data_IF_063624748181
#
_entry.id   IF_063624748181
#
_cell.length_a   1.000
_cell.length_b   1.000
_cell.length_c   1.000
_cell.angle_alpha   90.00
_cell.angle_beta   90.00
_cell.angle_gamma   90.00
#
_symmetry.space_group_name_H-M   'P 1'
#
loop_
_entity.id
_entity.type
_entity.pdbx_description
1 polymer ?
#
# COMPACT_ATOMS: atom_id res chain seq x y z
N UNK A 1 16.68 -1.95 70.93
CA UNK A 1 15.45 -0.91 70.39
C UNK A 1 15.75 -1.25 68.92
N UNK A 2 15.33 -2.21 68.60
CA UNK A 2 15.37 -2.04 66.80
C UNK A 2 14.82 -1.34 66.06
N UNK A 3 15.22 -0.31 65.03
CA UNK A 3 14.68 0.69 64.50
C UNK A 3 13.70 0.31 63.28
N UNK A 4 12.71 -0.18 63.14
CA UNK A 4 11.85 -0.30 62.54
C UNK A 4 12.15 1.05 61.14
N UNK A 5 12.46 0.68 60.14
CA UNK A 5 12.65 1.50 58.91
C UNK A 5 11.61 1.05 57.98
N UNK A 6 10.67 2.30 57.48
CA UNK A 6 9.20 1.88 56.59
C UNK A 6 9.85 2.57 55.76
N UNK A 7 10.11 1.54 54.34
CA UNK A 7 10.07 1.83 53.05
C UNK A 7 8.87 2.47 52.43
N UNK A 8 9.32 3.46 51.62
CA UNK A 8 7.75 3.87 51.21
C UNK A 8 7.51 3.29 49.64
N UNK A 9 6.19 3.01 49.49
CA UNK A 9 5.21 2.94 48.59
C UNK A 9 5.27 3.88 47.44
N UNK A 10 5.97 3.09 46.18
CA UNK A 10 6.15 3.75 45.03
C UNK A 10 4.51 4.15 44.46
N UNK A 11 3.85 5.55 44.48
CA UNK A 11 2.90 5.20 43.68
C UNK A 11 2.95 5.38 42.49
N UNK A 12 1.70 4.43 41.88
CA UNK A 12 1.59 4.26 40.56
C UNK A 12 0.69 5.52 39.77
N UNK A 13 2.03 5.97 39.14
CA UNK A 13 1.56 7.41 37.96
C UNK A 13 0.15 6.86 37.23
N UNK A 14 -0.92 7.45 37.20
CA UNK A 14 -2.09 7.32 35.84
C UNK A 14 -1.58 6.98 35.09
N UNK A 15 -2.29 6.36 33.61
CA UNK A 15 -1.99 6.01 32.70
C UNK A 15 -2.11 7.43 31.58
N UNK A 16 -1.01 7.24 30.77
CA UNK A 16 -0.93 8.36 29.76
C UNK A 16 -2.33 7.98 28.88
N UNK A 17 -2.73 9.43 28.60
CA UNK A 17 -3.81 9.58 27.59
C UNK A 17 -3.61 9.06 26.17
N UNK A 18 -4.74 8.36 25.83
CA UNK A 18 -4.81 7.42 24.96
C UNK A 18 -4.09 8.70 23.57
N UNK A 19 -3.08 8.73 22.70
CA UNK A 19 -3.25 9.49 21.44
C UNK A 19 -4.33 9.49 21.10
N UNK A 20 -4.36 10.81 20.30
CA UNK A 20 -5.76 10.97 19.31
C UNK A 20 -5.14 10.68 17.90
N UNK A 21 -6.58 10.11 17.07
CA UNK A 21 -6.32 9.79 15.70
C UNK A 21 -5.92 11.21 15.39
N UNK A 22 -4.64 10.98 14.03
CA UNK A 22 -4.52 12.64 13.78
C UNK A 22 -5.50 12.90 12.45
N UNK A 23 -6.21 11.40 11.80
CA UNK A 23 -7.30 11.74 10.57
C UNK A 23 -8.89 12.73 11.38
N UNK A 24 -8.82 12.04 12.49
CA UNK A 24 -10.31 12.92 13.65
C UNK A 24 -9.76 14.19 13.84
N UNK A 25 -8.58 13.96 14.39
CA UNK A 25 -8.23 15.53 14.78
C UNK A 25 -7.98 16.38 13.88
N UNK A 26 -7.24 16.04 12.29
CA UNK A 26 -7.53 17.07 11.28
C UNK A 26 -9.21 17.43 11.04
N UNK A 27 -9.97 16.21 10.77
CA UNK A 27 -10.93 16.40 10.63
C UNK A 27 -11.84 17.54 11.46
N UNK A 28 -11.74 17.46 12.76
CA UNK A 28 -12.34 18.20 13.51
C UNK A 28 -12.04 19.34 13.74
N UNK A 29 -10.75 19.73 13.19
CA UNK A 29 -10.27 21.53 13.31
C UNK A 29 -10.81 22.14 11.96
N UNK A 30 -10.72 20.99 10.39
CA UNK A 30 -11.91 21.23 8.97
C UNK A 30 -12.95 21.69 9.45
N UNK A 31 -14.19 20.88 10.04
CA UNK A 31 -15.02 21.06 10.09
C UNK A 31 -15.50 22.70 11.11
N UNK A 32 -14.24 23.04 11.77
CA UNK A 32 -14.53 24.57 12.50
C UNK A 32 -14.43 25.24 11.63
N UNK A 33 -13.96 25.01 10.16
CA UNK A 33 -13.53 26.07 8.84
C UNK A 33 -14.98 26.33 8.00
N UNK A 34 -15.58 25.16 8.52
CA UNK A 34 -17.09 25.22 7.44
C UNK A 34 -17.58 26.16 8.21
N UNK A 35 -18.86 26.42 7.50
CA UNK A 35 -19.83 27.29 7.87
C UNK A 35 -21.05 26.47 8.46
N UNK A 36 -21.62 26.68 9.31
CA UNK A 36 -22.82 25.29 10.06
C UNK A 36 -24.06 25.46 9.64
N UNK A 37 -24.67 25.89 8.49
CA UNK A 37 -26.15 26.04 7.91
C UNK A 37 -25.50 24.67 7.17
N UNK A 38 -23.79 24.01 6.38
CA UNK A 38 -23.59 23.04 5.27
C UNK A 38 -24.03 21.82 5.98
N UNK A 39 -23.63 21.75 7.72
CA UNK A 39 -24.23 20.94 8.38
C UNK A 39 -25.32 20.61 8.25
N UNK A 40 -26.98 21.51 8.37
CA UNK A 40 -27.71 21.13 8.60
C UNK A 40 -28.40 20.55 7.03
N UNK A 41 -27.58 20.97 5.90
CA UNK A 41 -28.09 20.85 4.27
C UNK A 41 -28.01 20.01 4.38
N UNK A 42 -26.76 18.40 4.97
CA UNK A 42 -26.44 17.57 4.62
C UNK A 42 -26.96 16.73 5.80
N UNK A 43 -28.12 16.86 6.74
CA UNK A 43 -28.87 16.30 7.78
C UNK A 43 -27.59 15.63 8.51
N UNK A 44 -26.40 15.82 9.07
CA UNK A 44 -25.78 15.59 9.61
C UNK A 44 -24.82 16.05 10.35
N UNK A 45 -24.76 15.41 11.70
CA UNK A 45 -23.90 16.08 12.96
C UNK A 45 -22.02 15.43 12.54
N UNK A 46 -21.46 16.80 12.99
CA UNK A 46 -20.06 16.54 13.47
C UNK A 46 -19.71 15.39 13.83
N UNK A 47 -20.07 14.72 14.59
CA UNK A 47 -19.48 13.56 15.41
C UNK A 47 -20.18 12.47 14.83
N UNK A 48 -21.26 12.22 13.90
CA UNK A 48 -21.46 11.59 13.11
C UNK A 48 -20.70 11.32 11.83
N UNK A 49 -19.97 12.46 11.40
CA UNK A 49 -19.21 11.97 10.33
C UNK A 49 -18.29 11.82 10.72
N UNK A 50 -17.17 12.45 12.07
CA UNK A 50 -15.77 11.85 13.01
C UNK A 50 -15.72 10.43 12.96
N UNK A 51 -17.14 10.19 13.20
CA UNK A 51 -17.75 8.65 13.37
C UNK A 51 -17.04 7.66 12.23
N UNK A 52 -17.46 7.98 11.16
CA UNK A 52 -17.62 7.51 9.63
C UNK A 52 -16.09 7.58 9.14
N UNK A 53 -15.41 9.07 9.63
CA UNK A 53 -14.46 9.03 8.83
C UNK A 53 -12.89 7.63 9.23
N UNK A 54 -11.80 7.70 8.10
CA UNK A 54 -11.13 6.83 8.19
C UNK A 54 -10.26 6.81 9.61
N UNK A 55 -10.15 5.29 10.23
CA UNK A 55 -9.19 5.18 11.18
C UNK A 55 -8.09 4.52 11.51
N UNK A 56 -8.25 3.80 10.09
CA UNK A 56 -6.67 3.32 9.89
C UNK A 56 -6.41 3.96 8.66
N UNK A 57 -4.86 3.16 8.27
CA UNK A 57 -4.17 3.63 6.95
C UNK A 57 -3.34 2.73 6.84
N UNK A 58 -2.70 2.83 5.86
CA UNK A 58 -1.27 1.93 5.42
C UNK A 58 -0.27 3.05 4.73
N UNK A 59 0.92 3.35 4.75
CA UNK A 59 2.09 4.09 4.32
C UNK A 59 2.94 3.11 3.29
N UNK A 60 3.17 3.29 2.09
CA UNK A 60 3.67 3.09 1.01
C UNK A 60 4.63 3.55 0.47
N UNK A 61 5.70 4.42 1.37
CA UNK A 61 6.86 5.55 0.72
C UNK A 61 6.33 5.97 -0.22
N UNK A 62 6.49 7.16 -0.84
CA UNK A 62 6.01 8.28 -0.29
C UNK A 62 4.64 8.67 0.36
N UNK A 63 3.63 7.67 -0.06
CA UNK A 63 2.24 7.27 -0.13
C UNK A 63 1.76 6.91 1.37
N UNK A 64 0.23 8.10 1.51
CA UNK A 64 -0.47 6.94 2.29
C UNK A 64 -1.93 7.05 1.92
N UNK A 65 -1.93 5.72 2.16
CA UNK A 65 -2.91 4.99 1.79
C UNK A 65 -4.00 4.74 2.78
N UNK A 66 -5.84 4.81 2.64
CA UNK A 66 -6.90 4.85 2.90
C UNK A 66 -7.40 3.51 2.97
N UNK A 67 -8.00 2.94 3.59
CA UNK A 67 -9.28 1.85 3.43
C UNK A 67 -9.88 1.71 2.44
N UNK A 68 -10.61 1.33 1.47
CA UNK A 68 -11.37 0.64 1.20
C UNK A 68 -12.77 1.38 1.42
N UNK A 69 -13.55 2.25 1.20
CA UNK A 69 -14.98 2.84 1.66
C UNK A 69 -14.15 4.35 2.56
N UNK A 70 -13.47 4.58 1.98
CA UNK A 70 -13.06 5.90 3.40
C UNK A 70 -13.67 7.14 2.44
N UNK A 71 -14.35 7.72 2.92
CA UNK A 71 -15.22 9.01 3.21
C UNK A 71 -16.59 8.63 1.67
N UNK A 72 -16.89 6.68 1.53
CA UNK A 72 -18.11 7.11 1.02
C UNK A 72 -19.57 6.98 1.56
N UNK A 73 -19.36 7.26 2.53
CA UNK A 73 -20.46 7.59 3.33
C UNK A 73 -21.71 8.64 2.87
N UNK A 74 -23.28 8.26 2.65
CA UNK A 74 -24.23 9.27 1.78
C UNK A 74 -23.28 10.70 2.49
N UNK A 75 -23.20 11.00 3.90
CA UNK A 75 -23.00 12.24 4.34
C UNK A 75 -21.74 12.47 3.50
N UNK A 76 -20.60 11.77 3.78
CA UNK A 76 -19.52 11.98 3.53
C UNK A 76 -19.56 12.56 1.74
N UNK A 77 -20.04 11.89 0.90
CA UNK A 77 -20.64 12.03 -0.51
C UNK A 77 -21.04 13.28 -0.51
N UNK A 78 -21.81 13.92 0.11
CA UNK A 78 -22.58 15.20 -0.23
C UNK A 78 -21.90 16.29 0.42
N UNK A 79 -21.23 16.27 1.54
CA UNK A 79 -20.33 16.97 2.16
C UNK A 79 -18.98 17.24 1.08
N UNK A 80 -18.79 16.27 0.32
CA UNK A 80 -17.59 16.73 -1.03
C UNK A 80 -17.99 16.88 -1.87
N UNK A 81 -19.66 17.22 -1.78
CA UNK A 81 -20.11 17.54 -3.12
C UNK A 81 -20.24 18.57 -2.70
N UNK A 82 -19.81 19.64 -1.89
CA UNK A 82 -20.56 20.75 -1.26
C UNK A 82 -19.56 22.00 -1.06
N UNK A 83 -18.38 21.40 -0.56
CA UNK A 83 -16.85 21.67 -0.36
C UNK A 83 -16.41 22.50 -1.55
N UNK A 84 -15.46 23.74 -1.82
CA UNK A 84 -15.05 23.90 -3.14
C UNK A 84 -13.80 22.95 -3.56
N UNK A 85 -13.29 23.13 -4.30
CA UNK A 85 -11.71 21.93 -4.91
C UNK A 85 -10.73 22.69 -3.81
N UNK A 86 -10.68 23.73 -3.79
CA UNK A 86 -9.86 24.02 -2.81
C UNK A 86 -9.97 23.48 -0.85
N UNK A 87 -11.06 23.71 -0.66
CA UNK A 87 -11.57 22.89 0.43
C UNK A 87 -11.03 21.69 0.38
N UNK A 88 -11.43 20.90 -0.03
CA UNK A 88 -10.87 19.28 -0.55
C UNK A 88 -9.07 19.30 -0.38
N UNK A 89 -9.07 20.29 -0.86
CA UNK A 89 -7.16 20.23 -0.99
C UNK A 89 -6.80 20.72 -0.01
N UNK A 90 -7.33 21.53 0.87
CA UNK A 90 -6.93 22.11 2.39
C UNK A 90 -7.04 20.70 3.09
N UNK A 91 -8.57 20.21 3.10
CA UNK A 91 -8.63 18.66 4.18
C UNK A 91 -7.43 17.61 3.49
N UNK A 92 -7.37 16.96 2.27
CA UNK A 92 -6.35 16.19 1.98
C UNK A 92 -5.12 16.56 2.40
N UNK A 93 -4.58 17.73 1.78
CA UNK A 93 -3.39 17.99 2.50
C UNK A 93 -3.15 18.06 4.13
N UNK A 94 -3.92 19.06 5.24
CA UNK A 94 -3.96 17.88 6.38
C UNK A 94 -3.72 17.62 6.39
N UNK A 95 -4.58 16.23 6.34
CA UNK A 95 -4.77 14.68 6.81
C UNK A 95 -3.08 14.29 6.62
N UNK A 96 -2.55 14.90 5.43
CA UNK A 96 -0.95 14.63 4.46
C UNK A 96 -0.26 14.69 6.27
N UNK A 97 -0.31 16.18 6.15
CA UNK A 97 0.48 16.47 7.28
C UNK A 97 0.62 15.77 8.43
N UNK A 98 -0.74 15.82 9.16
CA UNK A 98 -1.10 15.03 10.62
C UNK A 98 -0.56 14.11 10.89
N UNK A 99 -0.82 12.78 9.42
CA UNK A 99 -0.68 11.75 9.65
C UNK A 99 1.43 11.57 9.49
N UNK A 100 1.94 12.55 8.30
CA UNK A 100 3.28 12.79 8.37
C UNK A 100 4.25 13.03 9.33
N UNK A 101 3.49 14.01 10.53
CA UNK A 101 4.08 14.31 11.77
C UNK A 101 4.18 13.03 12.76
N UNK A 102 2.80 12.46 13.00
CA UNK A 102 2.24 11.55 13.94
C UNK A 102 3.57 9.96 13.10
N UNK A 103 3.43 9.91 12.05
CA UNK A 103 4.37 8.89 11.59
C UNK A 103 5.72 8.50 11.70
N UNK A 104 6.62 9.91 11.33
CA UNK A 104 7.87 10.71 11.47
C UNK A 104 8.28 10.07 10.19
N UNK A 105 7.71 10.47 9.21
CA UNK A 105 7.46 10.35 7.41
C UNK A 105 7.07 11.55 6.89
N UNK A 106 7.59 12.01 5.62
CA UNK A 106 7.65 13.10 5.19
C UNK A 106 6.47 11.78 3.65
N UNK A 107 5.20 12.43 3.93
CA UNK A 107 4.15 11.75 2.80
C UNK A 107 3.85 13.08 1.97
N UNK A 108 3.48 12.65 0.95
CA UNK A 108 2.90 13.43 -0.61
C UNK A 108 2.36 13.34 -1.18
N UNK A 109 1.52 12.02 -1.01
CA UNK A 109 0.26 11.72 -1.66
C UNK A 109 -0.66 10.60 -0.69
N UNK A 110 -1.72 11.47 -1.40
CA UNK A 110 -2.98 10.32 -0.75
C UNK A 110 -3.97 9.71 -1.75
N UNK A 111 -4.09 8.49 -1.81
CA UNK A 111 -5.04 7.84 -1.95
C UNK A 111 -5.95 6.92 -0.80
N UNK A 112 -7.02 6.32 -1.84
CA UNK A 112 -8.10 5.29 -1.52
C UNK A 112 -7.85 4.05 -1.72
N UNK A 113 -7.73 3.13 -1.41
CA UNK A 113 -7.48 1.85 -2.10
C UNK A 113 -8.74 1.37 -2.58
N UNK A 114 -8.95 0.65 -3.60
CA UNK A 114 -9.96 0.13 -4.13
C UNK A 114 -10.04 -1.45 -4.57
N UNK A 115 -10.84 -2.26 -4.60
CA UNK A 115 -10.65 -3.99 -5.28
C UNK A 115 -10.17 -3.41 -6.59
N UNK A 116 -9.53 -4.48 -6.71
CA UNK A 116 -8.82 -4.68 -8.57
C UNK A 116 -10.25 -5.62 -9.14
N UNK A 117 -10.71 -5.10 -10.12
CA UNK A 117 -11.98 -5.43 -11.28
C UNK A 117 -11.49 -6.45 -11.80
N UNK A 118 -12.26 -7.00 -11.93
CA UNK A 118 -12.19 -8.39 -13.12
C UNK A 118 -12.34 -8.19 -14.58
N UNK A 119 -13.35 -7.08 -14.71
CA UNK A 119 -13.33 -6.64 -16.02
C UNK A 119 -13.20 -5.13 -16.04
N UNK A 120 -12.73 -4.46 -17.38
CA UNK A 120 -12.37 -3.12 -17.52
C UNK A 120 -13.70 -2.23 -17.29
N UNK A 121 -13.99 -0.81 -16.95
CA UNK A 121 -15.09 -0.23 -16.88
C UNK A 121 -15.57 -0.32 -18.14
N UNK A 122 -16.98 -0.07 -18.47
CA UNK A 122 -17.46 0.20 -19.78
C UNK A 122 -16.71 1.41 -20.13
N UNK A 123 -16.73 2.25 -21.39
CA UNK A 123 -16.69 3.40 -21.71
C UNK A 123 -18.05 3.87 -21.84
N UNK A 124 -17.80 5.16 -21.11
CA UNK A 124 -19.32 6.17 -21.34
C UNK A 124 -19.75 6.08 -22.38
N UNK A 125 -20.79 5.45 -23.04
CA UNK A 125 -21.52 5.64 -24.15
C UNK A 125 -21.66 4.43 -24.96
N UNK A 126 -21.30 3.23 -24.42
CA UNK A 126 -21.73 1.81 -25.12
C UNK A 126 -22.79 1.46 -24.57
N UNK A 127 -23.87 0.65 -25.03
CA UNK A 127 -25.23 0.15 -24.70
C UNK A 127 -24.94 -1.05 -23.68
N UNK A 128 -25.49 -0.67 -22.27
CA UNK A 128 -25.56 -1.36 -21.02
C UNK A 128 -25.61 -2.98 -21.18
N UNK A 129 -25.13 -3.58 -21.60
CA UNK A 129 -25.36 -5.44 -22.21
C UNK A 129 -24.15 -6.29 -22.50
N UNK A 130 -23.17 -5.31 -22.67
CA UNK A 130 -21.55 -6.10 -22.58
C UNK A 130 -21.08 -5.93 -21.67
N UNK A 131 -20.80 -7.15 -20.94
CA UNK A 131 -19.52 -7.26 -20.21
C UNK A 131 -18.16 -6.60 -20.55
N UNK A 132 -17.65 -5.20 -20.15
CA UNK A 132 -16.17 -4.61 -20.27
C UNK A 132 -15.41 -6.09 -20.58
N UNK A 133 -14.34 -5.78 -21.21
CA UNK A 133 -13.15 -6.73 -21.50
C UNK A 133 -12.16 -7.11 -20.49
N UNK A 134 -11.90 -8.51 -20.14
CA UNK A 134 -11.45 -8.88 -18.92
C UNK A 134 -10.06 -8.12 -18.54
N UNK A 135 -9.84 -7.63 -17.51
CA UNK A 135 -8.52 -7.04 -17.21
C UNK A 135 -7.43 -7.73 -16.27
N UNK A 136 -7.02 -8.42 -17.81
CA UNK A 136 -5.66 -9.47 -17.89
C UNK A 136 -4.75 -8.83 -16.84
N UNK A 137 -4.20 -7.89 -17.04
CA UNK A 137 -3.50 -6.93 -16.33
C UNK A 137 -3.92 -7.04 -15.18
N UNK A 138 -4.18 -7.05 -14.04
CA UNK A 138 -5.25 -6.96 -12.68
C UNK A 138 -4.60 -5.23 -12.88
N UNK A 139 -4.99 -4.34 -13.56
CA UNK A 139 -4.47 -2.97 -13.31
C UNK A 139 -5.53 -2.19 -12.18
N UNK A 140 -5.38 -1.94 -11.19
CA UNK A 140 -5.72 -1.27 -9.84
C UNK A 140 -6.40 -0.57 -10.72
N UNK A 141 -7.48 0.28 -11.22
CA UNK A 141 -7.91 0.95 -12.16
C UNK A 141 -9.34 1.47 -10.61
N UNK A 142 -9.45 1.44 -10.03
CA UNK A 142 -10.43 1.28 -8.43
C UNK A 142 -9.54 2.45 -8.24
N UNK A 143 -8.13 2.93 -8.01
CA UNK A 143 -8.00 3.42 -7.13
C UNK A 143 -8.00 5.03 -6.87
N UNK A 144 -8.42 5.72 -5.92
CA UNK A 144 -8.82 7.17 -5.58
C UNK A 144 -7.89 8.19 -4.94
N UNK A 145 -7.33 8.81 -6.54
CA UNK A 145 -6.19 9.57 -6.22
C UNK A 145 -6.30 10.66 -5.18
N UNK A 146 -6.70 11.15 -4.39
CA UNK A 146 -7.44 11.73 -3.79
C UNK A 146 -6.44 13.81 -3.86
N UNK A 147 -4.85 13.48 -3.48
CA UNK A 147 -3.56 14.76 -3.48
C UNK A 147 -2.83 14.46 -3.82
N UNK A 148 -1.73 14.60 -4.80
CA UNK A 148 -0.17 14.75 -5.13
C UNK A 148 -0.06 14.07 -6.30
N UNK A 149 0.75 13.84 -7.55
CA UNK A 149 0.90 13.61 -8.62
C UNK A 149 1.23 12.38 -8.62
N UNK A 150 0.44 11.58 -9.23
CA UNK A 150 0.50 10.28 -9.43
C UNK A 150 0.98 9.81 -10.77
N UNK A 151 1.92 11.04 -11.74
CA UNK A 151 1.89 10.75 -13.18
C UNK A 151 0.82 10.82 -13.91
N UNK A 152 0.90 10.97 -15.39
CA UNK A 152 0.57 11.02 -16.67
C UNK A 152 -0.49 9.98 -16.75
N UNK A 153 -1.76 10.13 -17.37
CA UNK A 153 -2.54 8.69 -18.00
C UNK A 153 -1.41 8.01 -18.86
N UNK A 154 -1.34 6.83 -19.31
CA UNK A 154 -1.00 5.71 -20.20
C UNK A 154 -2.06 4.87 -20.90
N UNK A 155 -1.67 5.15 -22.17
CA UNK A 155 -2.83 4.77 -23.56
C UNK A 155 -2.42 3.71 -24.05
N UNK A 156 -0.86 3.70 -24.29
CA UNK A 156 -0.26 3.12 -24.64
C UNK A 156 -0.15 1.19 -24.16
N UNK A 157 0.18 0.07 -25.26
CA UNK A 157 0.59 -1.36 -24.73
C UNK A 157 1.70 -1.38 -23.56
N UNK A 158 2.89 -0.51 -24.15
CA UNK A 158 4.05 -0.75 -23.29
C UNK A 158 4.76 0.38 -22.66
N UNK A 159 5.19 0.51 -21.74
CA UNK A 159 5.70 1.90 -21.06
C UNK A 159 7.02 2.14 -21.54
N UNK A 160 7.41 3.47 -22.01
CA UNK A 160 8.60 3.54 -22.40
C UNK A 160 9.39 4.18 -20.82
N UNK A 161 10.64 4.47 -21.25
CA UNK A 161 11.94 4.95 -19.93
C UNK A 161 10.99 6.16 -20.01
N UNK A 162 10.44 7.39 -20.39
CA UNK A 162 9.83 8.40 -20.35
C UNK A 162 8.73 8.56 -19.33
N UNK A 163 7.95 7.02 -19.85
CA UNK A 163 6.78 6.79 -18.84
C UNK A 163 7.22 6.23 -17.50
N UNK A 164 8.23 5.53 -17.75
CA UNK A 164 8.76 5.24 -16.22
C UNK A 164 9.43 6.46 -15.19
N UNK A 165 10.18 7.26 -15.64
CA UNK A 165 10.77 8.81 -15.31
C UNK A 165 9.69 9.46 -14.82
N UNK A 166 7.99 9.76 -15.52
CA UNK A 166 6.99 10.47 -15.43
C UNK A 166 6.09 9.94 -14.46
N UNK A 167 6.30 8.79 -14.00
CA UNK A 167 5.20 7.79 -13.34
C UNK A 167 5.70 8.03 -11.59
N UNK A 168 4.37 7.99 -10.81
CA UNK A 168 5.07 8.00 -9.37
C UNK A 168 5.11 6.46 -8.90
N UNK A 169 5.99 6.22 -7.96
CA UNK A 169 6.48 5.12 -7.57
C UNK A 169 6.31 5.02 -6.11
N UNK A 170 6.24 4.19 -4.95
CA UNK A 170 6.03 3.77 -4.25
C UNK A 170 6.99 2.54 -3.49
N UNK A 171 7.33 2.42 -2.06
CA UNK A 171 7.55 1.54 -1.61
C UNK A 171 7.64 0.94 -0.38
N UNK A 172 7.59 -0.23 -0.13
CA UNK A 172 7.42 -1.03 1.12
C UNK A 172 8.63 -2.42 1.34
N UNK A 173 8.94 -2.11 3.21
CA UNK A 173 9.89 -3.38 3.20
C UNK A 173 9.06 -4.17 3.85
N UNK A 174 9.16 -5.80 3.25
CA UNK A 174 8.84 -7.12 4.19
C UNK A 174 9.41 -8.32 3.89
N UNK A 175 10.04 -8.84 5.28
CA UNK A 175 10.47 -9.78 5.04
C UNK A 175 12.29 -9.55 4.78
N UNK A 176 12.92 -8.17 5.51
CA UNK A 176 13.64 -7.45 4.80
C UNK A 176 14.07 -7.08 3.59
N UNK A 177 13.06 -7.80 2.44
CA UNK A 177 13.04 -7.22 1.38
C UNK A 177 12.22 -5.93 1.10
N UNK A 178 12.79 -5.06 0.02
CA UNK A 178 12.31 -3.79 -0.89
C UNK A 178 11.33 -4.42 -1.71
N UNK A 179 10.16 -3.83 -1.91
CA UNK A 179 9.02 -3.82 -3.38
C UNK A 179 8.99 -2.36 -3.67
N UNK A 180 9.03 -2.23 -4.35
CA UNK A 180 9.04 -1.29 -5.79
C UNK A 180 7.66 -1.27 -6.50
N UNK A 181 6.97 -0.13 -6.54
CA UNK A 181 6.19 0.01 -7.47
C UNK A 181 5.21 1.19 -7.89
N UNK A 182 4.24 0.86 -8.73
CA UNK A 182 3.66 2.02 -9.44
C UNK A 182 2.05 1.88 -9.12
N UNK A 183 1.83 2.70 -7.90
CA UNK A 183 0.57 2.52 -7.51
C UNK A 183 -0.82 2.34 -9.05
N UNK A 184 -0.61 3.25 -9.47
CA UNK A 184 -1.17 3.55 -10.57
C UNK A 184 -1.36 2.48 -11.20
N UNK A 185 -0.53 1.70 -11.89
CA UNK A 185 -0.48 0.69 -12.89
C UNK A 185 -0.37 -0.75 -12.12
N UNK A 186 0.06 -0.75 -11.50
CA UNK A 186 0.26 -2.16 -10.90
C UNK A 186 0.15 -2.32 -9.53
N UNK A 187 -0.64 -3.94 -9.51
CA UNK A 187 -1.12 -3.83 -8.25
C UNK A 187 -0.25 -4.65 -7.00
N UNK A 188 -0.46 -4.14 -5.83
CA UNK A 188 0.52 -4.94 -4.57
C UNK A 188 -0.54 -5.27 -3.37
N UNK A 189 0.12 -6.52 -3.38
CA UNK A 189 -1.08 -7.10 -1.72
C UNK A 189 0.03 -7.27 -1.11
N UNK A 190 -0.78 -6.79 0.26
CA UNK A 190 0.14 -7.18 1.23
C UNK A 190 -0.54 -8.47 2.44
N UNK A 191 -1.73 -9.11 1.62
CA UNK A 191 -1.77 -10.19 2.10
C UNK A 191 -1.17 -11.49 2.07
N UNK A 192 0.08 -11.15 0.79
CA UNK A 192 0.55 -12.34 1.07
C UNK A 192 1.73 -12.80 1.84
N UNK A 193 1.92 -11.74 2.69
CA UNK A 193 3.35 -11.02 3.53
C UNK A 193 4.01 -12.49 3.87
N UNK A 194 2.93 -13.61 4.47
CA UNK A 194 3.12 -14.82 5.48
C UNK A 194 3.50 -16.13 4.36
N UNK A 195 3.23 -16.18 3.24
CA UNK A 195 3.19 -16.95 2.04
C UNK A 195 5.12 -15.98 1.57
N UNK A 196 5.19 -15.22 1.19
CA UNK A 196 6.62 -14.88 1.19
C UNK A 196 7.33 -15.23 2.26
N UNK A 197 6.72 -15.24 3.22
CA UNK A 197 7.78 -14.97 4.68
C UNK A 197 7.91 -17.02 4.49
N UNK A 198 7.05 -17.76 4.28
CA UNK A 198 6.90 -19.03 4.23
C UNK A 198 7.99 -19.92 2.91
N UNK A 199 7.91 -19.05 1.59
CA UNK A 199 8.76 -19.63 0.58
C UNK A 199 10.32 -19.15 1.15
N UNK A 200 10.89 -17.75 1.75
CA UNK A 200 11.82 -17.73 2.02
C UNK A 200 12.89 -18.47 2.66
N UNK A 201 11.95 -19.13 4.25
CA UNK A 201 12.46 -19.91 4.75
C UNK A 201 12.15 -21.41 4.37
N UNK A 202 11.51 -21.43 3.30
CA UNK A 202 10.85 -22.97 2.84
C UNK A 202 12.13 -24.49 2.90
N UNK A 203 13.55 -24.04 2.91
CA UNK A 203 14.38 -25.05 3.09
C UNK A 203 15.42 -24.88 4.37
N UNK A 204 14.71 -24.02 5.30
CA UNK A 204 15.70 -24.25 6.33
C UNK A 204 15.16 -24.97 6.91
N UNK A 205 16.18 -25.70 8.16
CA UNK A 205 16.22 -26.54 9.41
C UNK A 205 14.74 -26.00 10.50
N UNK A 206 13.20 -26.83 10.10
CA UNK A 206 12.48 -26.86 11.37
C UNK A 206 12.35 -27.65 11.91
N UNK A 207 12.93 -27.39 13.25
CA UNK A 207 12.64 -28.11 14.67
C UNK A 207 11.25 -28.69 14.65
N UNK A 208 10.93 -29.50 14.04
CA UNK A 208 10.17 -30.81 14.38
C UNK A 208 10.32 -31.56 15.30
N UNK A 209 9.28 -31.98 16.34
CA UNK A 209 9.77 -32.98 17.47
C UNK A 209 9.09 -34.39 16.93
N UNK A 210 9.19 -34.57 15.59
CA UNK A 210 8.43 -35.52 15.26
C UNK A 210 9.01 -36.04 13.70
N UNK A 211 9.68 -37.16 13.91
CA UNK A 211 9.76 -38.36 12.63
C UNK A 211 9.89 -37.75 11.47
N UNK A 212 9.85 -36.72 10.68
CA UNK A 212 9.30 -36.17 9.14
C UNK A 212 10.34 -34.88 9.23
N UNK A 213 11.19 -35.37 9.79
CA UNK A 213 12.33 -33.79 9.71
C UNK A 213 12.65 -33.64 8.27
N UNK A 214 12.14 -32.25 7.69
CA UNK A 214 12.30 -31.66 6.30
C UNK A 214 13.62 -31.41 6.26
N UNK A 215 14.52 -32.05 5.38
CA UNK A 215 16.18 -31.95 5.24
C UNK A 215 16.45 -31.08 5.17
N UNK A 216 16.70 -29.55 5.82
CA UNK A 216 17.60 -28.31 5.95
C UNK A 216 18.44 -28.68 4.43
N UNK A 217 18.06 -27.59 3.48
CA UNK A 217 18.90 -27.62 2.12
C UNK A 217 19.63 -26.52 2.39
N UNK A 218 21.05 -26.61 2.31
CA UNK A 218 22.18 -25.32 2.93
C UNK A 218 22.30 -24.55 1.79
N UNK A 219 22.27 -23.42 2.11
CA UNK A 219 22.33 -22.45 0.68
C UNK A 219 23.22 -21.81 -0.58
N UNK A 220 24.57 -23.00 0.14
CA UNK A 220 25.38 -23.33 -1.12
C UNK A 220 24.89 -24.11 -1.71
N UNK A 221 24.01 -24.99 -1.68
CA UNK A 221 23.03 -26.67 -2.39
C UNK A 221 22.18 -25.40 -3.62
N UNK A 222 21.50 -24.19 -2.72
CA UNK A 222 20.71 -23.92 -3.52
C UNK A 222 21.47 -23.10 -4.27
N UNK A 223 22.30 -22.06 -4.56
CA UNK A 223 23.31 -21.34 -5.04
C UNK A 223 23.17 -22.29 -6.85
N UNK A 224 23.14 -23.83 -6.97
CA UNK A 224 22.78 -24.62 -8.46
C UNK A 224 21.47 -24.23 -8.30
N UNK A 225 20.30 -23.51 -8.29
CA UNK A 225 19.29 -24.27 -8.24
C UNK A 225 18.56 -22.86 -9.28
N UNK A 226 17.56 -22.97 -10.33
CA UNK A 226 17.29 -22.01 -11.14
C UNK A 226 15.62 -22.16 -10.71
N UNK A 227 14.59 -20.98 -10.41
CA UNK A 227 13.16 -20.90 -10.10
C UNK A 227 12.92 -20.14 -11.62
N UNK A 228 11.62 -20.46 -12.11
CA UNK A 228 10.92 -19.89 -12.88
C UNK A 228 9.73 -19.31 -11.78
N UNK A 229 9.45 -18.35 -11.98
CA UNK A 229 8.03 -17.53 -11.80
C UNK A 229 7.55 -17.31 -13.62
N UNK A 230 6.49 -17.30 -13.47
CA UNK A 230 5.47 -17.56 -14.86
C UNK A 230 4.41 -15.90 -14.38
N UNK A 231 4.23 -15.25 -13.38
CA UNK A 231 3.22 -14.54 -12.57
C UNK A 231 5.04 -13.46 -11.83
N UNK A 232 6.02 -13.16 -12.45
CA UNK A 232 6.38 -12.18 -11.69
C UNK A 232 6.09 -11.03 -10.79
N UNK A 233 5.07 -10.58 -11.55
CA UNK A 233 4.57 -9.10 -10.99
C UNK A 233 6.08 -8.20 -10.70
N UNK A 234 5.72 -7.20 -9.53
CA UNK A 234 6.98 -6.53 -9.01
C UNK A 234 8.22 -6.79 -8.50
N UNK A 235 8.07 -8.48 -8.40
CA UNK A 235 8.91 -9.43 -7.71
C UNK A 235 8.19 -10.04 -6.48
N UNK A 236 6.99 -10.73 -6.43
CA UNK A 236 6.25 -10.91 -5.10
C UNK A 236 6.86 -11.98 -4.60
N UNK A 237 7.54 -13.05 -5.11
CA UNK A 237 7.90 -14.39 -4.71
C UNK A 237 9.19 -14.65 -5.59
N UNK A 238 9.65 -14.01 -6.46
CA UNK A 238 10.82 -13.63 -7.44
C UNK A 238 11.94 -13.24 -6.26
N UNK A 239 11.37 -12.50 -5.29
CA UNK A 239 12.39 -11.48 -4.67
C UNK A 239 12.32 -12.98 -3.29
N UNK A 240 11.65 -13.84 -2.89
CA UNK A 240 11.87 -14.86 -1.69
C UNK A 240 12.79 -15.53 -2.04
N UNK A 241 12.58 -15.95 -3.57
CA UNK A 241 13.72 -17.40 -4.36
C UNK A 241 15.37 -16.59 -3.94
N UNK A 242 15.06 -15.19 -4.94
CA UNK A 242 16.41 -15.03 -4.53
C UNK A 242 17.06 -15.38 -2.98
N UNK A 243 16.37 -13.91 -2.44
CA UNK A 243 16.63 -13.98 -0.96
C UNK A 243 16.85 -15.34 -0.14
N UNK A 244 16.46 -16.33 -0.20
CA UNK A 244 16.52 -18.10 -0.14
C UNK A 244 17.81 -18.41 -0.41
N UNK A 245 18.33 -17.98 -1.73
CA UNK A 245 19.74 -17.86 -1.86
C UNK A 245 19.38 -18.76 -3.28
N UNK A 246 18.35 -18.84 -4.03
CA UNK A 246 18.69 -19.73 -5.43
C UNK A 246 19.52 -18.54 -6.39
N UNK A 247 20.38 -19.35 -6.96
CA UNK A 247 21.17 -18.40 -7.59
C UNK A 247 20.41 -17.75 -8.95
N UNK A 248 19.68 -17.83 -9.55
CA UNK A 248 19.15 -17.44 -10.72
C UNK A 248 17.21 -17.61 -10.88
N UNK A 249 16.63 -17.11 -10.71
CA UNK A 249 15.08 -16.55 -11.27
C UNK A 249 14.85 -16.36 -12.69
N UNK A 250 13.99 -17.26 -13.01
CA UNK A 250 13.66 -16.78 -14.64
C UNK A 250 12.19 -16.56 -14.12
N UNK A 251 12.22 -14.92 -14.54
CA UNK A 251 10.77 -14.46 -14.20
C UNK A 251 9.99 -14.23 -15.87
N UNK A 252 8.35 -14.52 -15.58
CA UNK A 252 7.91 -13.86 -16.75
C UNK A 252 6.53 -12.79 -16.29
N UNK A 253 6.40 -11.46 -16.98
CA UNK A 253 5.27 -10.63 -16.82
C UNK A 253 5.36 -9.90 -17.92
N UNK A 254 3.74 -9.77 -18.11
CA UNK A 254 2.96 -9.18 -19.21
C UNK A 254 2.53 -7.57 -18.97
N UNK A 255 2.82 -7.05 -17.43
CA UNK A 255 2.43 -5.52 -17.38
C UNK A 255 3.89 -5.23 -17.25
N UNK A 256 4.47 -4.38 -18.67
CA UNK A 256 5.72 -3.71 -18.58
C UNK A 256 6.00 -3.00 -17.01
N UNK A 257 5.15 -2.23 -16.53
CA UNK A 257 5.09 -1.55 -15.20
C UNK A 257 5.47 -2.18 -13.84
N UNK A 258 4.90 -3.89 -14.31
CA UNK A 258 5.17 -4.91 -13.05
C UNK A 258 6.60 -4.96 -13.40
N UNK A 259 7.34 -5.13 -14.18
CA UNK A 259 8.72 -5.67 -15.12
C UNK A 259 9.63 -3.90 -14.22
N UNK A 260 9.27 -3.36 -14.29
CA UNK A 260 9.92 -1.91 -13.88
C UNK A 260 10.28 -1.65 -12.62
N UNK A 261 8.37 -2.17 -11.97
CA UNK A 261 8.98 -2.81 -10.64
C UNK A 261 9.41 -3.46 -9.81
N UNK A 262 9.61 -4.63 -10.48
CA UNK A 262 10.41 -5.87 -10.10
C UNK A 262 12.25 -5.39 -10.36
N UNK A 263 12.48 -4.37 -11.34
CA UNK A 263 13.39 -3.73 -11.66
C UNK A 263 13.86 -3.39 -10.56
N UNK A 264 13.28 -2.45 -10.02
CA UNK A 264 13.38 -0.98 -8.84
C UNK A 264 13.82 -2.12 -7.77
N UNK A 265 12.98 -2.59 -7.66
CA UNK A 265 13.15 -3.64 -6.49
C UNK A 265 14.03 -4.55 -6.20
N UNK A 266 14.59 -5.11 -7.77
CA UNK A 266 16.03 -5.72 -7.29
C UNK A 266 17.26 -4.42 -6.77
N UNK A 267 17.34 -3.88 -7.49
CA UNK A 267 18.24 -3.35 -7.58
C UNK A 267 18.30 -2.22 -5.87
N UNK A 268 17.55 -1.95 -5.60
CA UNK A 268 17.19 -1.92 -4.08
C UNK A 268 17.23 -3.05 -2.93
N UNK A 269 17.32 -4.00 -3.68
CA UNK A 269 17.46 -5.51 -2.84
C UNK A 269 19.30 -5.72 -3.18
N UNK A 270 20.02 -5.05 -3.87
CA UNK A 270 21.27 -5.13 -3.91
C UNK A 270 21.04 -5.99 -4.77
N UNK A 271 20.31 -6.64 -5.81
CA UNK A 271 20.37 -7.98 -6.76
C UNK A 271 20.35 -7.51 -8.41
N UNK A 272 21.12 -8.55 -8.68
CA UNK A 272 21.45 -7.97 -10.16
C UNK A 272 20.21 -8.27 -11.43
N UNK A 273 19.78 -7.75 -11.93
CA UNK A 273 18.58 -7.92 -13.01
C UNK A 273 18.90 -7.84 -14.61
N UNK A 274 18.08 -8.60 -15.35
CA UNK A 274 18.47 -8.18 -16.83
C UNK A 274 17.13 -8.93 -17.22
N UNK A 275 16.19 -7.71 -17.83
CA UNK A 275 14.87 -7.48 -18.23
C UNK A 275 15.21 -7.88 -19.82
N UNK A 276 14.21 -8.64 -20.42
CA UNK A 276 14.21 -9.28 -21.68
C UNK A 276 12.86 -8.88 -22.41
N UNK A 277 13.13 -7.91 -23.02
CA UNK A 277 12.10 -7.74 -23.96
C UNK A 277 11.99 -8.77 -25.55
N UNK A 278 11.08 -8.61 -26.39
CA UNK A 278 11.25 -9.17 -27.72
C UNK A 278 11.85 -8.33 -28.27
N UNK A 279 12.55 -8.96 -29.28
CA UNK A 279 13.28 -7.72 -30.46
C UNK A 279 12.08 -7.47 -31.16
N UNK A 280 12.27 -6.46 -31.40
CA UNK A 280 11.25 -5.44 -32.55
C UNK A 280 12.06 -5.78 -33.76
#
# INVERSE_FOLDING_TARGET
MESNTIVPTKSKRPPKPKPQNPIETTIQSFFQTLPSTLFLEISASIDSLITTSPKRWVIYSPMLLLPSGSFSSPHWTSLLSFVSPSQKETLFTQILQGVSKKEGKKLTHLAINAGIPLHEKEKEGQNQREKGEENILRSPSGLLMLHGDFGPDFTGDEPTEKDFKDAFWVGTKQNRIEQVWAPRWTMFSRGNVKEKARLLGFHDAVATASDGAMKEIAKEERRNWTAVDLYAGIGYFVFSYVGMGVRRVVGWELNGWSVEGLRRGAVANGWGIRVVGRER
#
